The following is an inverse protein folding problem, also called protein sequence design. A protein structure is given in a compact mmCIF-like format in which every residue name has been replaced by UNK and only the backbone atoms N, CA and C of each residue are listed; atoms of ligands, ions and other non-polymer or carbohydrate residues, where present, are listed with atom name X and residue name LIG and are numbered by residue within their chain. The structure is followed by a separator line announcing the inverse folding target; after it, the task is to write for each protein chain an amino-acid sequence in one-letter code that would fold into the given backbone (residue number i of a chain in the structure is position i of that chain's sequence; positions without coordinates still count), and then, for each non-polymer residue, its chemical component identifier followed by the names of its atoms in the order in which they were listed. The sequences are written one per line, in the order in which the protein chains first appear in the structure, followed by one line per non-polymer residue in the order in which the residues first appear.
data_IF_013752062082
#
_entry.id   IF_013752062082
#
_cell.length_a   1.000
_cell.length_b   1.000
_cell.length_c   1.000
_cell.angle_alpha   90.00
_cell.angle_beta   90.00
_cell.angle_gamma   90.00
#
_symmetry.space_group_name_H-M   'P 1'
#
loop_
_entity.id
_entity.type
_entity.pdbx_description
1 polymer ?
#
# COMPACT_ATOMS: atom_id res chain seq x y z
N UNK A 1 9.06 2.00 0.65
CA UNK A 1 8.18 0.53 0.99
C UNK A 1 8.34 0.29 2.62
N UNK A 2 10.00 -0.28 2.66
CA UNK A 2 10.34 -0.77 3.67
C UNK A 2 10.02 -0.35 5.03
N UNK A 3 10.05 1.14 5.31
CA UNK A 3 9.92 1.71 6.59
C UNK A 3 8.68 1.66 7.09
N UNK A 4 7.86 2.07 6.09
CA UNK A 4 6.47 1.97 6.41
C UNK A 4 6.02 0.37 6.72
N UNK A 5 6.43 -0.73 5.85
CA UNK A 5 6.25 -1.55 6.45
C UNK A 5 6.58 -2.72 7.85
N UNK A 6 8.18 -2.01 8.15
CA UNK A 6 7.87 -2.01 9.55
C UNK A 6 7.31 -1.55 10.83
N UNK A 7 6.97 -0.56 10.04
CA UNK A 7 6.26 0.49 11.47
C UNK A 7 4.83 -0.35 11.46
N UNK A 8 4.03 -0.55 10.32
CA UNK A 8 3.06 -1.77 10.09
C UNK A 8 2.76 -2.36 10.90
N UNK A 9 3.80 -3.42 10.57
CA UNK A 9 3.89 -4.72 11.70
C UNK A 9 4.00 -4.43 13.32
N UNK A 10 5.23 -3.50 13.47
CA UNK A 10 5.42 -3.06 14.97
C UNK A 10 3.75 -2.91 15.61
N UNK A 11 3.11 -1.58 14.67
CA UNK A 11 2.41 -1.27 15.60
C UNK A 11 0.75 -1.67 15.51
N UNK A 12 0.35 -2.69 14.02
CA UNK A 12 -0.48 -3.86 14.48
C UNK A 12 -0.18 -4.65 15.45
N UNK A 13 0.93 -5.41 15.48
CA UNK A 13 1.97 -6.07 16.01
C UNK A 13 1.60 -6.08 17.66
N UNK A 14 1.76 -4.80 18.36
CA UNK A 14 1.45 -4.18 19.47
C UNK A 14 -0.17 -4.36 19.94
N UNK A 15 -0.73 -3.54 18.71
CA UNK A 15 -2.38 -3.50 18.97
C UNK A 15 -3.64 -4.26 18.83
N UNK A 16 -3.02 -5.79 18.64
CA UNK A 16 -3.69 -6.84 18.21
C UNK A 16 -2.58 -8.24 18.00
N UNK A 17 -1.89 -8.18 18.54
CA UNK A 17 -0.51 -9.68 18.53
C UNK A 17 -1.29 -11.06 18.07
N UNK A 18 -0.58 -11.71 17.38
CA UNK A 18 -1.16 -12.58 16.28
C UNK A 18 -1.78 -11.74 15.04
N UNK A 19 -1.97 -10.56 14.58
CA UNK A 19 -2.63 -10.40 13.71
C UNK A 19 -1.76 -9.25 12.27
N UNK A 20 -2.24 -10.00 11.40
CA UNK A 20 -1.30 -10.26 10.64
C UNK A 20 -1.80 -8.69 9.65
N UNK A 21 -1.26 -7.31 9.40
CA UNK A 21 -1.21 -5.72 9.02
C UNK A 21 -1.91 -5.97 7.37
N UNK A 22 -2.86 -5.47 7.13
CA UNK A 22 -3.27 -5.34 5.41
C UNK A 22 -2.56 -3.79 5.07
N UNK A 23 -2.37 -4.10 3.75
CA UNK A 23 -1.94 -2.70 3.08
C UNK A 23 -2.76 -2.83 1.93
N UNK A 24 -3.19 -1.57 1.07
CA UNK A 24 -3.20 -1.73 -0.29
C UNK A 24 -2.32 -0.79 -0.92
N UNK A 25 -1.72 -0.56 -2.22
CA UNK A 25 -1.21 -0.02 -2.83
C UNK A 25 -1.87 0.00 -4.25
N UNK A 26 -1.76 1.64 -4.69
CA UNK A 26 -2.15 2.28 -5.95
C UNK A 26 -1.20 3.04 -6.38
N UNK A 27 -1.41 2.97 -7.95
CA UNK A 27 -0.45 4.09 -8.64
C UNK A 27 -1.32 5.21 -10.09
N UNK A 28 -0.95 5.85 -10.04
CA UNK A 28 -1.35 6.88 -11.32
C UNK A 28 -0.34 6.39 -12.48
N UNK A 29 -0.76 7.06 -13.65
CA UNK A 29 -0.16 6.93 -14.91
C UNK A 29 1.02 7.03 -15.38
N UNK A 30 1.59 7.56 -15.02
CA UNK A 30 3.13 7.90 -14.49
C UNK A 30 4.26 7.08 -15.21
N UNK A 31 5.14 7.25 -15.94
CA UNK A 31 5.97 6.26 -16.40
C UNK A 31 6.59 5.78 -14.80
N UNK A 32 6.77 4.27 -15.12
CA UNK A 32 7.55 3.38 -13.38
C UNK A 32 6.42 3.18 -12.75
N UNK A 33 5.43 3.93 -12.83
CA UNK A 33 4.23 4.03 -11.51
C UNK A 33 3.55 2.56 -11.10
N UNK A 34 3.42 2.18 -11.97
CA UNK A 34 3.12 0.11 -12.30
C UNK A 34 4.40 -0.63 -11.73
N UNK A 35 5.64 -0.47 -12.00
CA UNK A 35 6.85 -1.19 -11.77
C UNK A 35 6.80 -0.40 -10.33
N UNK A 36 6.89 0.41 -9.68
CA UNK A 36 7.33 0.84 -8.43
C UNK A 36 5.84 0.47 -7.49
N UNK A 37 4.83 0.30 -8.00
CA UNK A 37 3.14 -0.57 -7.35
C UNK A 37 3.54 -2.08 -7.24
N UNK A 38 4.21 -2.52 -7.98
CA UNK A 38 4.55 -3.56 -7.88
C UNK A 38 5.56 -4.43 -6.92
N UNK A 39 6.78 -3.00 -7.14
CA UNK A 39 8.23 -3.68 -6.29
C UNK A 39 7.80 -2.79 -4.69
N UNK A 40 6.53 -1.73 -4.42
CA UNK A 40 5.63 -1.67 -2.61
C UNK A 40 5.13 -2.85 -2.75
N UNK A 41 4.29 -3.43 -3.41
CA UNK A 41 3.61 -4.45 -3.00
C UNK A 41 4.13 -5.75 -2.69
N UNK A 42 5.22 -6.66 -3.52
CA UNK A 42 6.52 -7.44 -3.33
C UNK A 42 6.92 -6.90 -2.08
N UNK A 43 7.33 -5.98 -1.31
CA UNK A 43 7.97 -5.95 -0.27
C UNK A 43 7.17 -6.22 0.52
N UNK A 44 5.81 -5.41 1.13
CA UNK A 44 4.92 -5.47 2.17
C UNK A 44 4.79 -7.11 1.77
N UNK A 45 4.31 -7.40 0.84
CA UNK A 45 4.01 -9.42 1.25
C UNK A 45 5.39 -9.99 1.78
N UNK A 46 6.54 -9.74 1.09
CA UNK A 46 7.92 -10.54 2.13
C UNK A 46 7.87 -9.63 3.29
N UNK A 47 6.84 -8.35 3.83
CA UNK A 47 7.32 -8.12 5.51
C UNK A 47 6.37 -8.75 6.15
N UNK A 48 4.94 -9.81 5.33
CA UNK A 48 4.23 -10.40 6.72
C UNK A 48 3.17 -9.64 6.05
N UNK A 49 2.65 -8.51 5.12
CA UNK A 49 1.66 -7.66 5.22
C UNK A 49 0.38 -8.47 4.29
N UNK A 50 -0.76 -8.52 4.74
CA UNK A 50 -2.09 -9.00 3.51
C UNK A 50 -2.13 -7.84 2.32
N UNK A 51 -1.32 -8.07 1.21
CA UNK A 51 -1.03 -6.39 0.44
C UNK A 51 -2.32 -7.20 -0.77
N UNK A 52 -3.22 -5.52 -1.07
CA UNK A 52 -3.74 -5.54 -2.40
C UNK A 52 -3.51 -4.64 -3.20
N UNK A 53 -3.30 -5.18 -4.43
CA UNK A 53 -2.68 -4.15 -5.84
C UNK A 53 -3.90 -3.38 -6.55
N UNK A 54 -4.25 -2.44 -6.88
CA UNK A 54 -5.10 -1.51 -7.46
C UNK A 54 -5.10 -2.45 -8.72
N UNK A 55 -5.92 -2.25 -9.55
CA UNK A 55 -5.70 -3.20 -10.86
C UNK A 55 -5.29 -2.67 -12.38
N UNK A 56 -5.58 -1.36 -11.89
CA UNK A 56 -5.16 -0.12 -13.21
C UNK A 56 -4.24 1.31 -12.51
N UNK A 57 -4.52 1.89 -13.01
CA UNK A 57 -3.90 3.51 -12.82
C UNK A 57 -5.31 3.49 -12.55
N UNK A 58 -5.24 4.46 -11.22
CA UNK A 58 -6.69 4.84 -10.76
C UNK A 58 -6.16 6.21 -9.88
N UNK A 59 -7.16 7.21 -9.18
CA UNK A 59 -6.61 8.59 -9.07
C UNK A 59 -6.85 8.08 -7.22
N UNK A 60 -5.85 8.92 -6.56
CA UNK A 60 -5.47 8.96 -5.50
C UNK A 60 -7.11 8.53 -4.40
N UNK A 61 -8.35 9.43 -4.67
CA UNK A 61 -9.44 8.79 -3.85
C UNK A 61 -9.97 7.64 -3.82
N UNK A 62 -9.61 7.36 -5.09
CA UNK A 62 -10.21 6.06 -4.69
C UNK A 62 -9.32 4.45 -4.11
N UNK A 63 -7.91 4.77 -3.78
CA UNK A 63 -6.75 4.31 -3.34
C UNK A 63 -7.35 4.27 -1.35
N UNK A 64 -7.51 5.98 -1.18
CA UNK A 64 -8.20 6.44 -0.50
C UNK A 64 -9.59 5.85 0.39
N UNK A 65 -10.43 5.54 -0.44
CA UNK A 65 -11.74 4.79 -0.47
C UNK A 65 -11.03 3.68 0.10
N UNK A 66 -10.41 3.14 -0.85
CA UNK A 66 -10.17 1.17 -0.85
C UNK A 66 -9.88 0.82 0.56
N UNK A 67 -8.69 1.59 0.97
CA UNK A 67 -7.87 1.65 2.53
C UNK A 67 -9.35 1.06 3.76
N UNK A 68 -10.53 2.47 3.48
CA UNK A 68 -12.07 1.96 4.45
C UNK A 68 -12.74 0.56 3.91
N UNK A 69 -12.31 0.48 2.28
CA UNK A 69 -13.62 -0.72 1.84
C UNK A 69 -12.92 -1.82 2.30
N UNK A 70 -11.85 -1.91 2.23
CA UNK A 70 -10.73 -3.31 2.12
C UNK A 70 -10.61 -3.75 3.86
N UNK A 71 -10.79 -2.72 4.82
CA UNK A 71 -10.10 -2.52 6.09
C UNK A 71 -9.13 -3.03 6.06
N UNK A 72 -7.75 -1.97 5.54
CA UNK A 72 -6.56 -1.98 5.38
C UNK A 72 -5.81 -0.92 6.23
N UNK A 73 -4.85 -1.33 7.31
CA UNK A 73 -3.97 -0.59 8.35
C UNK A 73 -3.49 0.20 7.44
N UNK A 74 -3.43 0.89 6.23
CA UNK A 74 -2.63 1.49 5.55
C UNK A 74 -2.77 1.26 4.14
N UNK A 75 -1.77 2.28 3.51
CA UNK A 75 -2.13 2.74 1.72
C UNK A 75 -0.77 3.44 1.08
N UNK A 76 -0.45 2.94 -0.20
CA UNK A 76 0.52 3.51 -0.60
C UNK A 76 -0.31 3.96 -2.10
N UNK A 77 0.41 5.70 -2.18
CA UNK A 77 -0.14 6.10 -3.66
C UNK A 77 1.56 5.95 -4.28
N UNK A 78 1.57 5.39 -5.50
CA UNK A 78 2.74 5.73 -6.60
C UNK A 78 2.39 6.97 -7.00
N UNK A 79 2.26 8.04 -7.04
CA UNK A 79 2.30 9.22 -7.57
C UNK A 79 3.53 10.36 -7.63
N UNK A 80 3.51 11.11 -8.81
CA UNK A 80 4.31 12.80 -8.53
C UNK A 80 3.49 14.10 -8.31
N UNK A 81 1.75 13.14 -7.70
CA UNK A 81 0.81 14.36 -7.93
C UNK A 81 1.34 15.53 -8.89
N UNK A 82 0.85 16.37 -9.10
CA UNK A 82 1.19 17.54 -9.95
C UNK A 82 2.44 17.40 -10.71
N UNK A 83 3.57 17.33 -10.18
CA UNK A 83 5.25 17.75 -10.83
C UNK A 83 4.82 16.76 -12.07
N UNK A 84 5.85 17.49 -12.95
CA UNK A 84 6.49 16.83 -14.10
C UNK A 84 7.16 14.84 -13.50
#
# INVERSE_FOLDING_TARGET
AAGLSAFLVDVVGEAAPGTRPRAVVGYDARYNSDIFAEETAAIFTAAGIETFLMPSALPTPLLAFAVRALDCDGGVMVTASHNP
#
